data_IF_817220022582
#
_entry.id   IF_817220022582
#
_cell.length_a   1.000
_cell.length_b   1.000
_cell.length_c   1.000
_cell.angle_alpha   90.00
_cell.angle_beta   90.00
_cell.angle_gamma   90.00
#
_symmetry.space_group_name_H-M   'P 1'
#
loop_
_entity.id
_entity.type
_entity.pdbx_description
1 polymer ?
#
# COMPACT_ATOMS: atom_id res chain seq x y z
N UNK A 1 0.28 27.57 43.14
CA UNK A 1 1.67 26.40 42.24
C UNK A 1 0.98 25.51 41.49
N UNK A 2 1.36 26.20 40.23
CA UNK A 2 0.76 25.78 38.91
C UNK A 2 1.97 24.42 38.96
N UNK A 3 1.60 23.39 38.57
CA UNK A 3 1.89 22.25 38.31
C UNK A 3 2.64 22.24 36.76
N UNK A 4 4.04 22.54 36.75
CA UNK A 4 4.25 22.45 35.47
C UNK A 4 4.33 21.26 34.75
N UNK A 5 3.67 21.03 33.42
CA UNK A 5 3.66 19.66 32.79
C UNK A 5 5.06 19.02 32.75
N UNK A 6 5.07 17.94 33.01
CA UNK A 6 6.23 16.52 33.25
C UNK A 6 6.82 16.98 31.96
N UNK A 7 7.85 17.63 31.61
CA UNK A 7 8.13 17.75 30.28
C UNK A 7 8.54 16.75 29.62
N UNK A 8 8.06 16.42 28.55
CA UNK A 8 8.23 15.06 27.73
C UNK A 8 9.56 14.62 27.35
N UNK A 9 10.40 13.85 27.76
CA UNK A 9 11.66 13.54 27.35
C UNK A 9 11.96 13.75 25.86
N UNK A 10 12.61 14.65 25.42
CA UNK A 10 13.12 14.15 23.83
C UNK A 10 14.01 13.06 23.55
N UNK A 11 13.54 12.63 22.48
CA UNK A 11 14.83 11.62 22.15
C UNK A 11 16.19 12.33 21.40
N UNK A 12 17.55 12.45 22.16
CA UNK A 12 18.29 13.07 21.41
C UNK A 12 18.43 12.31 20.12
N UNK A 13 19.17 13.39 19.05
CA UNK A 13 19.16 13.56 17.88
C UNK A 13 20.13 12.13 17.50
N UNK A 14 19.37 12.19 16.44
CA UNK A 14 20.38 10.62 14.92
C UNK A 14 21.37 11.37 14.57
N UNK A 15 22.17 10.00 14.38
CA UNK A 15 23.71 10.62 13.57
C UNK A 15 23.16 9.79 11.85
N UNK A 16 23.64 10.52 11.36
CA UNK A 16 23.47 10.09 9.49
C UNK A 16 24.65 8.62 9.57
N UNK A 17 24.03 7.35 9.10
CA UNK A 17 25.16 6.53 8.79
C UNK A 17 24.52 5.85 7.76
N UNK A 18 25.32 5.76 6.65
CA UNK A 18 25.17 4.63 5.12
C UNK A 18 23.96 5.55 4.35
N UNK A 19 22.94 5.07 4.10
CA UNK A 19 21.50 4.76 3.99
C UNK A 19 20.35 5.12 5.00
N UNK A 20 20.93 5.92 5.70
CA UNK A 20 19.59 5.32 7.15
C UNK A 20 20.29 6.52 8.58
N UNK A 21 19.79 6.31 9.65
CA UNK A 21 20.24 7.08 10.78
C UNK A 21 20.29 6.29 11.91
N UNK A 22 21.41 6.20 12.96
CA UNK A 22 21.77 5.72 13.94
C UNK A 22 21.55 6.40 15.08
N UNK A 23 20.76 5.70 15.86
CA UNK A 23 20.33 6.45 17.61
C UNK A 23 20.50 5.27 18.67
N UNK A 24 21.18 6.02 19.37
CA UNK A 24 22.21 5.26 20.33
C UNK A 24 21.42 5.36 21.65
N UNK A 25 21.88 4.54 22.92
CA UNK A 25 21.40 4.79 24.04
C UNK A 25 20.19 3.93 24.17
N UNK A 26 20.48 4.26 25.48
CA UNK A 26 18.47 3.91 26.43
C UNK A 26 17.11 3.93 26.06
N UNK A 27 17.32 5.03 24.73
CA UNK A 27 16.22 5.67 24.16
C UNK A 27 16.12 4.48 22.72
N UNK A 28 17.30 4.25 22.40
CA UNK A 28 17.11 3.28 21.36
C UNK A 28 16.65 2.20 21.44
N UNK A 29 16.98 1.69 22.86
CA UNK A 29 16.64 0.11 23.42
C UNK A 29 15.52 0.00 23.39
N UNK A 30 14.68 0.89 24.31
CA UNK A 30 13.58 1.52 24.20
C UNK A 30 12.21 1.16 23.32
N UNK A 31 12.67 1.88 22.41
CA UNK A 31 11.99 2.39 21.26
C UNK A 31 11.91 0.61 20.31
N UNK A 32 12.73 0.54 19.98
CA UNK A 32 12.84 -1.28 19.70
C UNK A 32 12.11 -2.44 20.54
N UNK A 33 12.54 -2.61 22.14
CA UNK A 33 11.41 -3.40 22.82
C UNK A 33 10.11 -2.82 22.69
N UNK A 34 9.83 -1.74 23.30
CA UNK A 34 8.40 -1.42 23.16
C UNK A 34 7.71 -1.41 21.78
N UNK A 35 8.14 -1.10 20.76
CA UNK A 35 7.40 -0.68 19.28
C UNK A 35 8.31 -1.38 18.03
N UNK A 36 9.49 -2.42 18.36
CA UNK A 36 9.92 -3.00 17.42
C UNK A 36 10.54 -1.97 15.88
N UNK A 37 10.62 -1.17 16.43
CA UNK A 37 11.21 0.21 15.06
C UNK A 37 12.30 0.20 14.87
N UNK A 38 13.07 -0.04 13.55
CA UNK A 38 14.52 0.24 13.03
C UNK A 38 14.77 -1.19 13.28
N UNK A 39 16.09 -1.06 13.05
CA UNK A 39 16.98 -2.46 13.08
C UNK A 39 18.12 -2.46 14.20
N UNK A 40 18.44 -3.44 15.20
CA UNK A 40 18.98 -3.29 16.36
C UNK A 40 20.65 -3.38 15.57
N UNK A 41 21.22 -2.82 16.21
CA UNK A 41 22.64 -2.79 15.93
C UNK A 41 23.70 -2.81 17.34
N UNK A 42 25.01 -3.67 16.96
CA UNK A 42 25.50 -3.70 18.18
C UNK A 42 25.64 -2.48 19.17
N UNK A 43 26.13 -2.42 20.29
CA UNK A 43 26.32 -1.44 21.51
C UNK A 43 25.31 -0.57 21.81
N UNK A 44 24.14 -1.34 22.01
CA UNK A 44 22.60 -0.98 22.11
C UNK A 44 22.23 0.23 20.96
N UNK A 45 22.30 -0.05 20.42
CA UNK A 45 22.39 1.37 18.59
C UNK A 45 21.14 0.59 18.37
N UNK A 46 20.67 1.38 17.03
CA UNK A 46 19.52 1.40 16.56
C UNK A 46 19.32 2.07 14.98
N UNK A 47 19.61 1.89 13.81
CA UNK A 47 19.06 1.94 12.95
C UNK A 47 17.94 1.83 12.38
N UNK A 48 17.69 3.34 12.11
CA UNK A 48 16.15 3.72 11.35
C UNK A 48 15.98 4.13 9.99
N UNK A 49 15.25 4.11 9.67
CA UNK A 49 15.02 4.33 8.07
C UNK A 49 14.64 5.85 7.81
N UNK A 50 14.68 6.28 6.76
CA UNK A 50 13.76 7.68 6.69
C UNK A 50 12.76 7.96 7.19
N UNK A 51 12.31 6.91 6.63
CA UNK A 51 10.56 6.85 7.43
C UNK A 51 10.06 6.83 8.16
N UNK A 52 10.84 5.72 9.43
CA UNK A 52 10.88 5.49 10.92
C UNK A 52 11.50 7.14 11.83
N UNK A 53 12.28 7.33 11.14
CA UNK A 53 13.06 8.32 11.72
C UNK A 53 11.39 9.75 11.65
N UNK A 54 10.70 10.09 10.46
CA UNK A 54 9.91 11.36 10.56
C UNK A 54 8.61 10.26 11.59
N UNK A 55 8.46 9.23 11.19
CA UNK A 55 7.01 8.66 12.00
C UNK A 55 7.77 8.75 13.58
N UNK A 56 8.82 8.59 13.88
CA UNK A 56 9.51 9.04 15.39
C UNK A 56 9.92 9.70 15.77
N UNK A 57 9.61 10.76 14.87
CA UNK A 57 9.67 12.28 15.12
C UNK A 57 8.29 12.81 15.68
N UNK A 58 7.40 12.61 14.50
CA UNK A 58 5.98 12.50 14.87
C UNK A 58 5.10 12.43 15.92
N UNK A 59 5.35 11.27 16.35
CA UNK A 59 4.92 9.96 17.16
C UNK A 59 5.69 9.54 18.83
N UNK A 60 6.84 9.84 18.83
CA UNK A 60 7.98 9.48 19.60
C UNK A 60 8.83 10.41 20.08
N UNK A 61 8.66 11.69 19.77
CA UNK A 61 9.61 12.79 20.61
C UNK A 61 11.11 12.75 19.85
N UNK A 62 11.26 12.33 18.59
CA UNK A 62 12.31 11.83 18.36
C UNK A 62 12.92 13.70 18.01
N UNK A 63 13.93 13.64 18.16
CA UNK A 63 14.56 15.36 17.77
C UNK A 63 15.06 14.91 16.32
N UNK A 64 15.01 15.63 14.82
CA UNK A 64 15.08 15.82 13.74
C UNK A 64 16.55 16.65 13.76
N UNK A 65 17.16 17.18 13.17
CA UNK A 65 17.99 17.59 12.62
C UNK A 65 17.43 18.89 11.85
N UNK A 66 17.97 19.97 11.87
CA UNK A 66 17.61 21.32 11.11
C UNK A 66 17.90 20.76 9.60
N UNK A 67 17.13 21.03 9.03
CA UNK A 67 17.07 20.98 7.21
C UNK A 67 17.00 19.48 7.05
N UNK A 68 16.98 18.08 8.34
CA UNK A 68 16.83 17.15 8.27
C UNK A 68 15.50 16.71 6.86
N UNK A 69 14.56 17.35 7.09
CA UNK A 69 13.45 16.70 6.77
C UNK A 69 13.13 17.43 4.54
N UNK A 70 13.90 18.08 4.40
CA UNK A 70 14.22 18.69 3.21
C UNK A 70 14.91 17.83 2.38
N UNK A 71 16.60 17.96 2.95
CA UNK A 71 17.35 17.01 3.08
C UNK A 71 17.10 15.86 2.47
N UNK A 72 16.28 14.66 2.89
CA UNK A 72 15.88 13.34 2.91
C UNK A 72 14.65 13.31 1.97
N UNK A 73 14.01 14.55 1.40
CA UNK A 73 13.27 14.59 0.41
C UNK A 73 13.52 15.02 -0.80
N UNK A 74 14.76 15.44 -0.90
CA UNK A 74 15.64 15.59 -2.32
C UNK A 74 15.84 14.01 -2.29
N UNK A 75 16.64 13.18 -1.65
CA UNK A 75 16.60 11.75 -2.41
C UNK A 75 15.78 11.28 -1.99
N UNK A 76 14.77 11.01 -1.13
CA UNK A 76 13.55 10.18 -1.76
C UNK A 76 12.52 10.98 -1.72
N UNK A 77 11.63 11.18 -2.87
CA UNK A 77 10.43 12.32 -2.62
C UNK A 77 9.67 11.32 -2.31
N UNK A 78 8.89 10.42 -2.20
CA UNK A 78 8.25 9.32 -1.49
C UNK A 78 8.26 8.83 -0.27
N UNK A 79 9.10 10.18 0.35
CA UNK A 79 9.42 9.80 1.69
C UNK A 79 7.63 9.78 2.64
N UNK A 80 7.13 10.78 2.02
CA UNK A 80 6.45 11.23 2.86
C UNK A 80 4.68 10.39 3.04
N UNK A 81 4.99 9.93 1.52
CA UNK A 81 3.81 8.65 1.32
C UNK A 81 4.34 7.25 1.94
N UNK A 82 5.56 6.69 1.78
CA UNK A 82 5.92 5.69 2.76
C UNK A 82 5.50 5.82 4.24
N UNK A 83 5.72 7.15 4.59
CA UNK A 83 5.62 7.57 6.24
C UNK A 83 4.72 7.42 6.56
N UNK A 84 3.68 8.11 5.40
CA UNK A 84 2.07 7.56 5.63
C UNK A 84 1.40 6.38 5.69
N UNK A 85 1.64 5.66 5.15
CA UNK A 85 1.79 4.00 5.18
C UNK A 85 2.07 3.33 6.06
N UNK A 86 3.53 4.25 6.87
CA UNK A 86 3.71 3.53 7.90
C UNK A 86 2.87 3.90 9.54
N UNK A 87 2.29 4.92 9.34
CA UNK A 87 1.50 5.82 9.89
C UNK A 87 0.44 5.26 10.19
N UNK A 88 -0.42 5.03 9.05
CA UNK A 88 -1.59 4.24 8.94
C UNK A 88 -1.71 2.61 9.85
N UNK A 89 -0.29 1.72 10.06
CA UNK A 89 -0.59 0.99 10.41
C UNK A 89 -0.03 1.28 11.92
N UNK A 90 0.59 1.63 12.44
CA UNK A 90 1.17 1.88 13.70
C UNK A 90 0.69 2.60 14.77
N UNK A 91 -0.03 3.90 14.50
CA UNK A 91 -0.72 4.18 15.19
C UNK A 91 -2.36 3.36 15.73
N UNK A 92 -2.62 2.82 15.12
CA UNK A 92 -3.63 2.06 15.85
C UNK A 92 -2.90 0.85 16.93
N UNK A 93 -1.66 0.97 16.44
CA UNK A 93 -0.96 0.33 17.40
C UNK A 93 0.02 -1.60 17.43
N UNK A 94 -0.44 -1.73 15.66
CA UNK A 94 0.22 -2.79 15.30
C UNK A 94 1.68 -2.61 15.11
N UNK A 95 2.18 -4.05 15.07
CA UNK A 95 4.01 -4.09 15.13
C UNK A 95 4.17 -4.80 12.96
N UNK A 96 4.70 -3.40 13.06
CA UNK A 96 5.18 -3.00 11.40
C UNK A 96 6.63 -3.34 11.27
N UNK A 97 7.70 -3.94 10.93
CA UNK A 97 8.68 -4.42 10.40
C UNK A 97 9.10 -4.30 9.05
N UNK A 98 10.42 -3.14 8.66
CA UNK A 98 10.12 -2.99 7.04
C UNK A 98 11.07 -4.05 7.04
N UNK A 99 11.12 -4.74 5.46
CA UNK A 99 11.47 -5.94 5.28
C UNK A 99 12.85 -6.02 5.26
N UNK A 100 13.69 -4.75 5.12
CA UNK A 100 15.27 -4.94 5.24
C UNK A 100 15.39 -5.12 6.95
N UNK A 101 14.48 -4.56 7.75
CA UNK A 101 15.05 -4.96 8.99
C UNK A 101 14.57 -6.30 9.72
N UNK A 102 14.15 -6.98 8.95
CA UNK A 102 13.13 -8.32 9.55
C UNK A 102 14.79 -9.49 9.68
N UNK A 103 15.68 -9.54 9.04
CA UNK A 103 16.26 -10.15 9.06
C UNK A 103 17.53 -10.77 10.39
N UNK A 104 17.08 -9.55 10.91
CA UNK A 104 18.29 -8.97 12.39
C UNK A 104 17.22 -9.56 13.56
N UNK A 105 15.75 -9.40 13.02
CA UNK A 105 14.46 -9.80 13.89
C UNK A 105 14.15 -10.94 13.55
N UNK A 106 14.31 -11.81 12.77
CA UNK A 106 13.46 -13.20 12.86
C UNK A 106 14.07 -13.50 11.44
N UNK A 107 15.01 -14.09 11.66
CA UNK A 107 16.31 -14.53 9.91
C UNK A 107 15.74 -15.85 9.65
N UNK A 108 14.25 -16.50 10.19
CA UNK A 108 13.51 -17.76 9.35
C UNK A 108 11.98 -17.02 8.58
N UNK A 109 12.06 -15.78 9.01
CA UNK A 109 10.84 -15.39 7.98
C UNK A 109 11.25 -14.69 6.88
N UNK A 110 10.28 -15.66 6.03
CA UNK A 110 10.67 -15.52 4.65
C UNK A 110 9.69 -14.72 4.25
N UNK A 111 9.51 -13.19 3.41
CA UNK A 111 8.24 -12.88 2.96
C UNK A 111 8.73 -12.89 1.13
N UNK A 112 7.22 -12.86 0.47
CA UNK A 112 6.90 -12.74 -1.14
C UNK A 112 8.02 -11.77 -1.70
N UNK A 113 8.83 -11.40 -2.97
CA UNK A 113 8.68 -10.92 -3.68
C UNK A 113 8.23 -9.87 -3.76
N UNK A 114 8.03 -8.03 -3.59
CA UNK A 114 7.96 -7.18 -3.43
C UNK A 114 7.32 -6.64 -2.34
N UNK A 115 7.59 -7.56 -1.20
CA UNK A 115 6.68 -7.61 0.36
C UNK A 115 7.71 -6.03 0.83
N UNK A 116 7.39 -4.77 1.15
CA UNK A 116 7.53 -3.73 1.49
C UNK A 116 7.94 -4.18 3.12
N UNK A 117 6.53 -4.14 4.09
CA UNK A 117 7.19 -4.70 5.76
C UNK A 117 6.32 -5.78 5.66
N UNK A 118 6.10 -6.44 6.52
CA UNK A 118 5.74 -7.73 7.78
C UNK A 118 4.84 -6.43 8.99
N UNK A 119 3.75 -6.95 9.28
CA UNK A 119 2.99 -6.95 10.38
C UNK A 119 2.43 -8.20 11.34
N UNK A 120 2.77 -7.61 12.16
CA UNK A 120 2.22 -8.44 13.24
C UNK A 120 0.88 -7.91 14.48
N UNK A 121 0.23 -8.11 14.61
CA UNK A 121 -0.95 -8.14 16.15
C UNK A 121 -0.48 -7.47 16.90
N UNK A 122 -0.68 -6.43 17.83
CA UNK A 122 -0.46 -5.33 18.53
C UNK A 122 0.23 -6.65 19.96
N UNK A 123 -0.35 -8.03 20.26
CA UNK A 123 -0.39 -8.68 21.32
C UNK A 123 0.94 -9.51 20.84
N UNK A 124 1.22 -9.82 19.96
CA UNK A 124 2.34 -10.50 18.92
C UNK A 124 3.67 -10.94 19.81
N UNK A 125 4.53 -11.38 19.95
CA UNK A 125 5.55 -11.18 20.07
C UNK A 125 6.52 -11.62 18.62
N UNK A 126 7.41 -10.06 18.14
CA UNK A 126 7.59 -10.48 16.65
C UNK A 126 9.03 -11.40 16.30
N UNK A 127 9.60 -11.88 17.91
CA UNK A 127 11.03 -12.54 17.73
C UNK A 127 10.57 -14.02 17.76
N UNK A 128 9.06 -14.19 17.96
CA UNK A 128 8.77 -15.80 17.96
C UNK A 128 6.93 -15.98 17.46
N UNK A 129 6.73 -15.17 17.27
CA UNK A 129 5.56 -15.26 15.94
C UNK A 129 5.01 -15.30 15.07
N UNK A 130 5.21 -15.62 14.09
CA UNK A 130 4.76 -15.36 13.10
C UNK A 130 3.92 -14.21 11.97
N UNK A 131 4.82 -13.47 11.21
CA UNK A 131 3.80 -12.17 11.12
C UNK A 131 2.44 -12.36 10.30
N UNK A 132 1.36 -11.72 10.81
CA UNK A 132 -0.12 -12.07 10.68
C UNK A 132 -0.45 -11.29 8.60
N UNK A 133 0.16 -10.32 8.25
CA UNK A 133 0.28 -10.17 7.09
C UNK A 133 1.55 -10.12 6.43
N UNK A 134 1.30 -9.50 5.37
CA UNK A 134 2.82 -9.08 4.37
C UNK A 134 1.98 -7.51 3.90
N UNK A 135 2.49 -6.70 3.56
CA UNK A 135 2.42 -5.18 3.20
C UNK A 135 3.21 -4.72 2.27
N UNK A 136 2.22 -4.37 0.85
CA UNK A 136 2.90 -3.39 0.29
C UNK A 136 2.28 -2.16 -0.15
N UNK A 137 2.64 -0.73 -0.69
CA UNK A 137 2.47 0.27 -0.62
C UNK A 137 3.00 0.78 -2.07
N UNK A 138 1.44 1.63 -2.42
CA UNK A 138 1.77 2.27 -4.03
C UNK A 138 0.90 3.75 -3.52
N UNK A 139 0.86 4.57 -4.56
CA UNK A 139 0.42 5.81 -4.37
C UNK A 139 -0.99 5.70 -5.63
N UNK A 140 -1.70 6.18 -5.48
CA UNK A 140 -3.41 6.29 -5.79
C UNK A 140 -3.24 5.71 -7.48
N UNK A 141 -2.29 7.52 -8.07
CA UNK A 141 -2.07 7.28 -9.35
C UNK A 141 -1.32 6.16 -10.13
N UNK A 142 -0.74 5.11 -9.25
CA UNK A 142 0.63 4.33 -9.92
C UNK A 142 -0.66 2.88 -10.62
N UNK A 143 -0.25 2.63 -11.77
CA UNK A 143 -1.03 1.82 -12.06
C UNK A 143 -0.15 0.01 -11.41
N UNK A 144 -1.24 -0.49 -11.41
CA UNK A 144 -1.12 -1.95 -10.08
C UNK A 144 -0.90 -2.89 -11.56
N UNK A 145 -0.15 -3.76 -12.05
CA UNK A 145 -0.41 -4.57 -12.82
C UNK A 145 -0.52 -5.88 -12.21
N UNK A 146 -2.37 -6.20 -12.67
CA UNK A 146 -3.17 -7.10 -11.80
C UNK A 146 -1.92 -8.06 -11.73
N UNK A 147 -1.78 -9.20 -12.44
CA UNK A 147 -1.01 -10.56 -12.83
C UNK A 147 0.32 -10.39 -11.40
N UNK A 148 1.07 -9.53 -11.28
CA UNK A 148 1.85 -9.27 -10.30
C UNK A 148 1.25 -9.27 -8.81
N UNK A 149 0.08 -8.35 -8.95
CA UNK A 149 -0.78 -8.47 -7.76
C UNK A 149 -1.17 -9.98 -7.12
N UNK A 150 -1.71 -10.54 -7.60
CA UNK A 150 -2.30 -11.63 -7.63
C UNK A 150 -1.76 -12.78 -7.50
N UNK A 151 -0.08 -12.79 -8.12
CA UNK A 151 1.07 -13.45 -8.29
C UNK A 151 1.29 -13.41 -6.49
N UNK A 152 1.44 -11.83 -6.18
CA UNK A 152 1.88 -11.95 -4.91
C UNK A 152 0.83 -12.19 -3.46
N UNK A 153 0.05 -12.28 -3.51
CA UNK A 153 -1.03 -12.42 -3.18
C UNK A 153 -1.86 -14.16 -2.95
N UNK A 154 -1.17 -14.31 -3.89
CA UNK A 154 -1.24 -15.91 -4.18
C UNK A 154 -0.27 -16.54 -3.14
N UNK A 155 1.17 -16.02 -2.95
CA UNK A 155 2.45 -16.23 -2.53
C UNK A 155 1.98 -16.54 -1.17
N UNK A 156 1.67 -15.09 -0.55
CA UNK A 156 1.34 -14.48 1.27
C UNK A 156 0.50 -15.51 1.55
N UNK A 157 -0.87 -15.71 0.64
CA UNK A 157 -1.71 -16.48 1.21
C UNK A 157 -1.31 -18.13 1.29
N UNK A 158 -0.22 -18.95 0.62
CA UNK A 158 0.33 -19.96 0.89
C UNK A 158 1.22 -19.87 2.15
N UNK A 159 1.74 -19.08 2.48
CA UNK A 159 2.21 -18.69 3.85
C UNK A 159 1.22 -18.82 5.22
N UNK A 160 -0.06 -18.56 4.57
CA UNK A 160 -1.13 -18.35 6.15
C UNK A 160 -1.05 -16.91 6.04
N UNK A 161 -0.84 -16.22 5.40
CA UNK A 161 -0.77 -14.35 6.07
C UNK A 161 -1.85 -13.67 5.06
N UNK A 162 -2.19 -12.26 5.68
CA UNK A 162 -3.07 -11.52 4.91
C UNK A 162 -1.92 -10.92 3.64
N UNK A 163 -2.37 -10.00 2.76
CA UNK A 163 -1.96 -9.43 1.83
C UNK A 163 -2.62 -8.49 1.88
N UNK A 164 -1.64 -7.46 2.23
CA UNK A 164 -2.47 -5.82 2.76
C UNK A 164 -1.82 -5.15 1.74
N UNK A 165 -2.41 -4.24 0.95
CA UNK A 165 -2.40 -3.20 -0.07
C UNK A 165 -2.48 -1.92 0.45
N UNK A 166 -1.74 -1.14 0.71
CA UNK A 166 -2.35 0.82 0.97
C UNK A 166 -1.98 1.05 -0.14
N UNK A 167 -3.28 2.20 -0.28
CA UNK A 167 -2.86 3.05 -1.48
C UNK A 167 -3.14 4.29 -0.71
N UNK A 168 -1.80 5.63 -0.99
CA UNK A 168 -1.22 6.40 -0.73
C UNK A 168 -1.68 7.54 -1.54
N UNK A 169 -2.51 8.27 -1.27
CA UNK A 169 -2.65 9.82 -2.04
C UNK A 169 -2.31 10.99 -2.03
N UNK A 170 -2.30 11.88 -2.68
CA UNK A 170 -1.24 13.03 -2.49
C UNK A 170 -1.70 14.14 -1.17
N UNK A 171 -2.66 14.00 -0.80
CA UNK A 171 -3.12 14.44 0.54
C UNK A 171 -2.39 13.54 2.04
N UNK A 172 -1.59 12.64 1.99
CA UNK A 172 -0.97 11.45 2.36
C UNK A 172 -2.60 10.49 3.32
N UNK A 173 -3.51 10.71 2.95
CA UNK A 173 -4.47 9.73 3.28
C UNK A 173 -4.24 8.52 2.60
N UNK A 174 -4.97 7.47 3.45
CA UNK A 174 -4.47 6.18 3.31
C UNK A 174 -5.91 5.09 3.45
N UNK A 175 -5.89 4.00 2.41
CA UNK A 175 -6.56 3.38 1.87
C UNK A 175 -6.17 1.78 1.92
N UNK A 176 -6.76 1.02 3.00
CA UNK A 176 -6.34 -0.42 3.06
C UNK A 176 -7.09 -1.26 2.18
N UNK A 177 -6.62 -1.97 1.60
CA UNK A 177 -6.93 -3.45 1.19
C UNK A 177 -6.72 -4.89 1.42
N UNK A 178 -7.56 -6.00 1.67
CA UNK A 178 -7.05 -7.03 1.50
C UNK A 178 -7.23 -7.43 0.36
N UNK A 179 -6.24 -8.28 0.01
CA UNK A 179 -6.24 -9.08 -1.44
C UNK A 179 -6.06 -10.42 -1.18
N UNK A 180 -6.75 -11.09 -1.58
CA UNK A 180 -6.95 -12.73 -1.89
C UNK A 180 -7.50 -13.32 -2.92
N UNK A 181 -6.42 -14.43 -3.13
CA UNK A 181 -6.74 -15.32 -4.35
C UNK A 181 -8.00 -15.77 -4.74
N UNK A 182 -8.98 -15.71 -5.40
CA UNK A 182 -10.13 -16.23 -5.36
C UNK A 182 -10.13 -17.44 -6.94
N UNK A 183 -10.44 -18.56 -6.25
CA UNK A 183 -10.89 -19.29 -7.44
C UNK A 183 -12.42 -19.19 -8.12
N UNK A 184 -12.60 -18.37 -8.85
CA UNK A 184 -14.19 -18.26 -9.55
C UNK A 184 -14.63 -19.22 -9.97
N UNK A 185 -15.28 -20.36 -8.91
CA UNK A 185 -16.28 -21.15 -9.18
C UNK A 185 -17.43 -20.31 -9.94
N UNK A 186 -18.00 -20.70 -11.26
CA UNK A 186 -19.13 -20.62 -11.87
C UNK A 186 -19.41 -21.36 -12.70
N UNK A 187 -20.94 -21.49 -12.96
CA UNK A 187 -21.22 -22.40 -13.91
C UNK A 187 -21.40 -21.85 -15.50
N UNK A 188 -20.41 -20.61 -15.53
CA UNK A 188 -20.79 -20.50 -17.02
C UNK A 188 -20.00 -21.25 -17.84
N UNK A 189 -20.73 -21.44 -18.82
CA UNK A 189 -20.02 -22.36 -20.43
C UNK A 189 -18.76 -21.95 -20.49
N UNK A 190 -17.44 -22.68 -20.67
CA UNK A 190 -16.00 -22.22 -21.42
C UNK A 190 -16.53 -21.71 -22.36
N UNK A 191 -16.42 -19.96 -22.69
CA UNK A 191 -16.76 -19.63 -24.34
C UNK A 191 -15.38 -20.28 -25.02
N UNK A 192 -16.26 -20.94 -26.22
CA UNK A 192 -15.46 -21.43 -27.55
C UNK A 192 -14.58 -20.52 -28.23
N UNK A 193 -13.44 -21.68 -28.64
CA UNK A 193 -12.34 -20.80 -28.86
C UNK A 193 -12.77 -19.46 -30.34
N UNK A 194 -14.09 -20.08 -30.68
CA UNK A 194 -14.67 -19.02 -32.44
C UNK A 194 -15.23 -17.89 -31.27
N UNK A 195 -15.66 -17.84 -30.20
CA UNK A 195 -16.39 -16.50 -29.44
C UNK A 195 -14.82 -15.83 -28.74
N UNK A 196 -14.07 -16.37 -28.60
CA UNK A 196 -12.40 -15.98 -27.96
C UNK A 196 -12.07 -15.18 -29.15
N UNK A 197 -11.77 -15.91 -30.53
CA UNK A 197 -11.58 -15.48 -31.48
C UNK A 197 -11.99 -14.05 -32.42
N UNK A 198 -13.52 -14.01 -32.03
CA UNK A 198 -14.17 -13.05 -32.55
C UNK A 198 -14.04 -12.02 -31.07
N UNK A 199 -13.80 -12.26 -30.19
CA UNK A 199 -13.72 -10.84 -29.09
C UNK A 199 -12.35 -10.29 -29.46
N UNK A 200 -11.36 -11.46 -29.62
CA UNK A 200 -9.46 -10.83 -29.96
C UNK A 200 -9.89 -10.07 -31.25
N UNK A 201 -10.72 -10.34 -32.21
CA UNK A 201 -10.65 -9.65 -33.41
C UNK A 201 -11.22 -8.58 -33.28
N UNK A 202 -12.80 -8.42 -32.83
CA UNK A 202 -12.80 -7.15 -32.24
C UNK A 202 -12.05 -5.94 -31.66
N UNK A 203 -11.64 -6.68 -30.23
CA UNK A 203 -10.54 -6.08 -29.71
C UNK A 203 -9.68 -5.63 -30.19
N UNK A 204 -8.67 -6.22 -31.10
CA UNK A 204 -7.44 -5.78 -31.87
C UNK A 204 -7.95 -4.77 -33.01
N UNK A 205 -9.35 -4.81 -33.57
CA UNK A 205 -9.72 -3.79 -34.56
C UNK A 205 -10.38 -2.18 -33.76
N UNK A 206 -10.42 -2.33 -32.78
CA UNK A 206 -10.74 -0.73 -32.33
C UNK A 206 -9.85 -0.35 -31.00
N UNK A 207 -9.94 0.65 -31.26
CA UNK A 207 -9.88 1.66 -29.67
C UNK A 207 -10.91 0.88 -28.84
N UNK A 208 -10.28 1.11 -28.07
CA UNK A 208 -10.88 0.65 -26.48
C UNK A 208 -11.73 2.26 -25.85
N UNK A 209 -12.45 2.57 -26.50
CA UNK A 209 -13.05 4.06 -26.57
C UNK A 209 -14.61 4.16 -26.59
N UNK A 210 -15.12 3.32 -26.23
CA UNK A 210 -16.74 3.53 -25.80
C UNK A 210 -16.92 3.14 -24.31
N UNK A 211 -18.27 3.34 -23.80
CA UNK A 211 -18.56 2.63 -22.83
C UNK A 211 -19.61 1.72 -22.71
N UNK A 212 -20.07 -0.02 -22.39
CA UNK A 212 -21.18 -0.60 -21.98
C UNK A 212 -22.42 -0.44 -21.16
N UNK A 213 -23.44 -0.10 -21.96
CA UNK A 213 -24.61 0.54 -20.84
C UNK A 213 -25.45 -0.94 -20.69
N UNK A 214 -26.01 -1.18 -19.16
CA UNK A 214 -26.51 -2.43 -18.89
C UNK A 214 -28.39 -2.40 -19.64
N UNK A 215 -29.16 -3.30 -19.82
CA UNK A 215 -30.02 -2.95 -20.64
C UNK A 215 -31.49 -2.26 -19.76
N UNK A 216 -30.87 -2.21 -18.90
CA UNK A 216 -31.48 -0.47 -17.62
C UNK A 216 -31.38 0.72 -18.14
N UNK A 217 -30.64 0.82 -19.18
CA UNK A 217 -30.82 2.12 -19.53
C UNK A 217 -30.64 2.44 -21.20
N UNK A 218 -32.26 3.02 -21.28
CA UNK A 218 -32.70 3.47 -22.50
C UNK A 218 -32.04 4.06 -23.16
N UNK A 219 -31.06 3.86 -24.52
CA UNK A 219 -30.43 3.75 -25.02
C UNK A 219 -31.05 4.23 -26.46
N UNK A 220 -31.67 5.48 -27.46
CA UNK A 220 -31.69 5.92 -28.62
C UNK A 220 -31.60 4.62 -29.48
N UNK A 221 -32.49 4.58 -30.67
CA UNK A 221 -32.73 3.43 -31.55
C UNK A 221 -31.31 3.40 -32.37
N UNK A 222 -31.06 4.63 -32.59
CA UNK A 222 -29.82 5.19 -33.73
C UNK A 222 -28.41 5.14 -32.93
N UNK A 223 -28.76 4.86 -31.82
CA UNK A 223 -27.27 5.10 -30.98
C UNK A 223 -26.64 3.24 -30.26
N UNK A 224 -25.64 3.03 -30.73
CA UNK A 224 -24.46 2.16 -30.09
C UNK A 224 -24.90 0.77 -30.91
N UNK A 225 -24.32 -0.42 -30.39
CA UNK A 225 -24.46 -1.36 -30.97
C UNK A 225 -25.13 -2.51 -30.02
N UNK A 226 -26.33 -3.00 -30.57
CA UNK A 226 -26.96 -3.68 -29.24
C UNK A 226 -26.35 -5.35 -29.35
N UNK A 227 -26.08 -5.56 -27.64
CA UNK A 227 -25.76 -6.56 -27.60
C UNK A 227 -27.20 -7.35 -26.81
N UNK A 228 -26.74 -8.59 -26.40
CA UNK A 228 -27.38 -9.45 -25.69
C UNK A 228 -27.92 -9.33 -23.99
N UNK A 229 -26.85 -8.09 -23.79
CA UNK A 229 -26.21 -8.14 -22.04
C UNK A 229 -26.59 -6.58 -22.32
N UNK A 230 -26.88 -5.65 -23.24
CA UNK A 230 -26.84 -4.21 -23.40
C UNK A 230 -26.23 -3.58 -24.43
N UNK A 231 -26.38 -2.39 -24.34
CA UNK A 231 -25.45 -1.75 -26.02
C UNK A 231 -24.08 -1.07 -24.99
N UNK A 232 -23.38 -1.38 -26.69
CA UNK A 232 -22.04 -1.12 -26.68
C UNK A 232 -22.09 0.62 -27.49
N UNK A 233 -21.85 1.81 -27.00
CA UNK A 233 -21.63 3.24 -27.15
C UNK A 233 -20.48 2.89 -27.86
N UNK A 234 -19.56 3.83 -28.61
CA UNK A 234 -18.19 4.63 -28.99
C UNK A 234 -18.22 5.87 -28.20
N UNK A 235 -17.21 6.46 -28.43
CA UNK A 235 -16.87 7.52 -27.99
C UNK A 235 -17.21 8.88 -28.35
N UNK A 236 -17.90 8.91 -30.01
CA UNK A 236 -18.04 9.95 -30.47
C UNK A 236 -19.70 9.83 -30.03
N UNK A 237 -20.47 8.76 -29.74
CA UNK A 237 -21.83 8.52 -29.51
C UNK A 237 -21.86 8.53 -27.70
N UNK A 238 -21.10 8.59 -26.62
CA UNK A 238 -20.81 9.35 -25.75
C UNK A 238 -21.25 10.61 -25.27
N UNK A 239 -20.05 11.18 -26.64
CA UNK A 239 -20.39 12.63 -26.34
C UNK A 239 -21.79 13.31 -27.10
N UNK A 240 -22.61 12.58 -27.95
CA UNK A 240 -24.09 13.11 -28.42
C UNK A 240 -24.96 12.96 -27.29
N UNK A 241 -24.51 11.36 -26.39
CA UNK A 241 -25.69 11.75 -25.26
C UNK A 241 -25.40 12.88 -24.06
N UNK A 242 -24.64 12.88 -23.91
CA UNK A 242 -23.96 14.05 -22.96
C UNK A 242 -24.49 15.11 -23.19
N UNK A 243 -24.61 15.83 -24.81
CA UNK A 243 -25.19 16.82 -25.30
C UNK A 243 -26.28 16.79 -25.29
N UNK A 244 -27.01 15.93 -25.21
CA UNK A 244 -28.74 16.12 -25.49
C UNK A 244 -29.42 16.83 -24.11
N UNK A 245 -29.92 17.74 -24.23
CA UNK A 245 -30.64 18.64 -23.44
C UNK A 245 -31.76 18.28 -22.67
N UNK A 246 -31.34 18.02 -20.96
CA UNK A 246 -33.00 17.32 -20.54
C UNK A 246 -33.59 18.04 -20.76
N UNK A 247 -34.77 17.35 -21.68
CA UNK A 247 -36.28 17.95 -21.73
C UNK A 247 -36.44 17.87 -20.80
N UNK A 248 -36.85 18.38 -19.73
CA UNK A 248 -37.70 18.17 -18.20
C UNK A 248 -39.13 18.33 -18.15
#
# INVERSE_FOLDING_TARGET
MVDSPRGRRMIGPCQPINDGWQLSGPAAQRLFDKSVIGKPMPQNELFLQPSEMLFCARHRHLQLLDDWLETELEKNPELLHETAALEAMRVPGEKVVLLQNVVDISPDTIASEGTWALRWNRSSKVKSDAPSAEVVWVRDFEPIKWITLHKWASEVSALGRIAEVLIVDDEMGVTTYRVSPENPLGTLNPIDEAELNALENNLLGGKLDGAFLPPTIEVPEQIGTPLPEGTWIDEDEVSIMEDSPDDG
#
